data_IF_169418392514
#
_entry.id   IF_169418392514
#
_cell.length_a   1.000
_cell.length_b   1.000
_cell.length_c   1.000
_cell.angle_alpha   90.00
_cell.angle_beta   90.00
_cell.angle_gamma   90.00
#
_symmetry.space_group_name_H-M   'P 1'
#
loop_
_entity.id
_entity.type
_entity.pdbx_description
1 polymer ?
#
# COMPACT_ATOMS: atom_id res chain seq x y z
N UNK A 1 42.05 37.60 11.39
CA UNK A 1 42.25 36.61 9.99
C UNK A 1 42.92 35.90 9.31
N UNK A 2 41.94 34.51 9.50
CA UNK A 2 43.13 33.21 9.47
C UNK A 2 43.56 33.06 7.77
N UNK A 3 44.87 32.62 8.49
CA UNK A 3 45.56 31.49 7.37
C UNK A 3 45.00 30.04 7.70
N UNK A 4 44.98 29.17 6.60
CA UNK A 4 45.14 28.26 6.23
C UNK A 4 46.78 27.28 6.42
N UNK A 5 46.09 26.38 6.87
CA UNK A 5 47.78 25.56 6.84
C UNK A 5 47.24 23.78 7.33
N UNK A 6 47.20 22.73 6.84
CA UNK A 6 47.56 21.54 6.99
C UNK A 6 48.47 20.80 8.18
N UNK A 7 47.59 19.35 7.64
CA UNK A 7 48.47 17.87 8.27
C UNK A 7 50.37 18.16 8.54
N UNK A 8 50.44 17.65 9.46
CA UNK A 8 51.92 16.35 9.35
C UNK A 8 52.08 15.69 10.58
N UNK A 9 51.32 14.37 11.14
CA UNK A 9 51.73 13.35 11.57
C UNK A 9 53.12 12.99 12.13
N UNK A 10 53.36 12.75 13.38
CA UNK A 10 53.83 11.30 14.40
C UNK A 10 54.75 11.18 15.77
N UNK A 11 54.68 9.83 16.10
CA UNK A 11 54.97 9.33 16.77
C UNK A 11 55.11 9.98 18.43
N UNK A 12 56.07 9.52 19.47
CA UNK A 12 56.12 7.83 19.48
C UNK A 12 55.89 7.14 20.78
N UNK A 13 55.80 6.05 21.46
CA UNK A 13 56.32 4.90 22.04
C UNK A 13 55.49 3.99 22.73
N UNK A 14 56.06 2.36 23.16
CA UNK A 14 55.18 1.25 23.46
C UNK A 14 55.87 1.43 24.99
N UNK A 15 55.63 0.19 25.74
CA UNK A 15 56.37 -0.61 26.27
C UNK A 15 55.48 -1.58 26.14
N UNK A 16 55.48 -2.60 26.53
CA UNK A 16 55.60 -4.15 27.05
C UNK A 16 55.75 -4.13 28.18
N UNK A 17 54.44 -5.37 29.06
CA UNK A 17 55.08 -6.52 30.04
C UNK A 17 54.42 -7.76 29.76
N UNK A 18 54.78 -8.81 30.10
CA UNK A 18 54.69 -10.29 29.81
C UNK A 18 54.70 -11.10 31.40
N UNK A 19 53.75 -11.98 30.92
CA UNK A 19 54.08 -13.80 31.94
C UNK A 19 52.56 -14.01 31.79
N UNK A 20 52.48 -15.74 31.85
CA UNK A 20 51.96 -16.53 31.73
C UNK A 20 52.40 -17.57 32.48
N UNK A 21 51.22 -18.73 32.66
CA UNK A 21 50.76 -19.96 32.49
C UNK A 21 49.45 -20.37 33.22
N UNK A 22 48.69 -21.30 32.96
CA UNK A 22 47.90 -21.69 31.67
C UNK A 22 45.94 -21.30 32.18
N UNK A 23 45.10 -21.92 31.80
CA UNK A 23 45.17 -23.84 31.38
C UNK A 23 43.23 -24.83 30.80
N UNK A 24 43.51 -24.79 29.79
CA UNK A 24 42.09 -25.67 29.66
C UNK A 24 40.77 -24.33 29.48
N UNK A 25 39.64 -25.25 28.56
CA UNK A 25 39.31 -26.09 27.99
C UNK A 25 38.58 -25.66 26.92
N UNK A 26 37.67 -26.42 26.28
CA UNK A 26 37.23 -26.87 24.23
C UNK A 26 36.15 -28.09 24.67
N UNK A 27 35.28 -27.60 23.43
CA UNK A 27 34.47 -27.22 23.14
C UNK A 27 33.07 -26.78 22.98
N UNK A 28 32.29 -25.75 22.46
CA UNK A 28 30.82 -25.68 22.40
C UNK A 28 30.52 -25.27 21.13
N UNK A 29 29.62 -25.54 20.20
CA UNK A 29 29.10 -25.31 18.89
C UNK A 29 29.24 -23.80 18.31
N UNK A 30 30.03 -23.83 17.13
CA UNK A 30 29.16 -22.50 16.30
C UNK A 30 27.51 -22.82 15.87
N UNK A 31 26.78 -21.57 16.35
CA UNK A 31 25.33 -21.61 15.92
C UNK A 31 25.40 -20.77 14.26
N UNK A 32 25.48 -21.01 13.34
CA UNK A 32 25.41 -20.71 12.01
C UNK A 32 24.61 -19.69 11.68
N UNK A 33 24.70 -18.20 11.66
CA UNK A 33 23.98 -17.00 11.10
C UNK A 33 23.30 -17.27 10.18
N UNK A 34 22.16 -17.90 9.67
CA UNK A 34 21.22 -18.36 8.87
C UNK A 34 20.48 -16.82 8.09
N UNK A 35 21.37 -16.22 7.38
CA UNK A 35 21.02 -14.75 6.89
C UNK A 35 20.02 -15.62 5.78
N UNK A 36 18.79 -14.90 5.87
CA UNK A 36 17.58 -15.22 5.02
C UNK A 36 17.82 -14.52 3.65
N UNK A 37 18.48 -14.87 2.59
CA UNK A 37 19.33 -14.58 1.31
C UNK A 37 17.50 -14.60 0.82
N UNK A 38 17.24 -13.12 0.86
CA UNK A 38 15.70 -12.98 -0.15
C UNK A 38 16.25 -13.11 -1.78
N UNK A 39 15.22 -14.67 -1.97
CA UNK A 39 15.82 -14.54 -3.75
C UNK A 39 15.21 -13.58 -4.52
N UNK A 40 15.74 -13.30 -5.11
CA UNK A 40 15.24 -12.21 -6.15
C UNK A 40 14.13 -12.90 -7.21
N UNK A 41 12.93 -12.63 -7.62
CA UNK A 41 12.38 -13.27 -8.78
C UNK A 41 13.33 -13.31 -10.13
N UNK A 42 13.09 -14.46 -10.67
CA UNK A 42 14.31 -14.78 -11.56
C UNK A 42 13.54 -14.16 -12.86
N UNK A 43 14.57 -13.66 -13.85
CA UNK A 43 14.53 -12.42 -14.98
C UNK A 43 14.31 -13.25 -15.94
N UNK A 44 12.79 -13.14 -16.55
CA UNK A 44 11.78 -13.60 -17.51
C UNK A 44 11.93 -14.77 -17.11
N UNK A 45 10.48 -15.61 -16.97
CA UNK A 45 10.13 -16.67 -17.21
C UNK A 45 8.93 -16.51 -18.55
N UNK A 46 9.18 -17.16 -19.32
CA UNK A 46 8.50 -16.90 -20.88
C UNK A 46 7.57 -17.21 -20.56
N UNK A 47 6.26 -16.39 -20.50
CA UNK A 47 4.83 -16.07 -20.74
C UNK A 47 4.52 -17.61 -21.35
N UNK A 48 3.78 -18.30 -20.49
CA UNK A 48 2.86 -19.43 -21.30
C UNK A 48 1.85 -19.02 -22.62
N UNK A 49 1.68 -20.03 -23.38
CA UNK A 49 1.43 -19.99 -24.52
C UNK A 49 -0.28 -19.55 -24.37
N UNK A 50 -0.90 -19.47 -23.64
CA UNK A 50 -2.02 -19.21 -23.42
C UNK A 50 -2.46 -18.44 -22.92
N UNK A 51 -1.62 -17.88 -21.94
CA UNK A 51 -1.22 -15.95 -21.54
C UNK A 51 -0.91 -15.28 -22.49
N UNK A 52 -0.31 -15.82 -23.08
CA UNK A 52 -0.47 -15.04 -24.81
C UNK A 52 -1.33 -14.74 -25.75
N UNK A 53 -2.33 -16.27 -25.69
CA UNK A 53 -3.18 -15.80 -26.00
C UNK A 53 -4.24 -14.60 -25.29
N UNK A 54 -4.39 -15.42 -24.32
CA UNK A 54 -5.37 -14.11 -23.37
C UNK A 54 -4.89 -12.75 -23.65
N UNK A 55 -3.85 -12.50 -23.41
CA UNK A 55 -3.40 -10.86 -23.45
C UNK A 55 -3.24 -10.39 -24.88
N UNK A 56 -3.37 -11.20 -25.93
CA UNK A 56 -3.65 -11.01 -27.61
C UNK A 56 -5.04 -10.50 -27.78
N UNK A 57 -6.18 -11.42 -27.25
CA UNK A 57 -7.43 -11.16 -26.70
C UNK A 57 -8.49 -10.02 -25.93
N UNK A 58 -7.19 -9.46 -24.96
CA UNK A 58 -7.57 -8.53 -24.41
C UNK A 58 -6.82 -7.02 -25.40
N UNK A 59 -5.90 -7.30 -25.95
CA UNK A 59 -5.35 -5.94 -26.72
C UNK A 59 -6.18 -5.68 -28.00
N UNK A 60 -6.82 -7.04 -29.11
CA UNK A 60 -7.88 -6.65 -29.49
C UNK A 60 -8.97 -6.29 -29.39
N UNK A 61 -9.80 -6.49 -28.33
CA UNK A 61 -10.75 -6.04 -27.41
C UNK A 61 -10.47 -4.43 -27.22
N UNK A 62 -9.25 -3.71 -27.33
CA UNK A 62 -9.04 -2.56 -26.72
C UNK A 62 -8.95 -1.85 -28.05
N UNK A 63 -8.52 -2.76 -28.97
CA UNK A 63 -8.15 -1.74 -30.53
C UNK A 63 -9.28 -1.89 -31.22
N UNK A 64 -10.89 -2.51 -30.93
CA UNK A 64 -12.09 -2.33 -31.19
C UNK A 64 -12.49 -1.51 -30.63
N UNK A 65 -11.99 -0.80 -29.18
CA UNK A 65 -12.98 0.19 -28.93
C UNK A 65 -14.14 -0.28 -28.27
N UNK A 66 -14.63 -1.33 -27.67
CA UNK A 66 -15.96 -1.76 -28.07
C UNK A 66 -16.06 -2.43 -26.32
N UNK A 67 -17.04 -0.90 -25.98
CA UNK A 67 -17.01 -0.96 -24.18
C UNK A 67 -17.98 -2.12 -23.81
N UNK A 68 -18.93 -2.21 -24.64
CA UNK A 68 -19.61 -3.67 -23.78
C UNK A 68 -18.96 -4.93 -23.41
N UNK A 69 -17.70 -5.32 -24.58
CA UNK A 69 -16.82 -6.27 -24.70
C UNK A 69 -16.09 -6.35 -23.37
N UNK A 70 -15.41 -5.14 -23.23
CA UNK A 70 -14.69 -4.51 -22.59
C UNK A 70 -15.08 -4.95 -20.75
N UNK A 71 -16.59 -4.57 -20.79
CA UNK A 71 -17.12 -4.87 -19.74
C UNK A 71 -17.31 -6.01 -19.20
N UNK A 72 -17.39 -7.19 -19.94
CA UNK A 72 -17.58 -8.36 -19.93
C UNK A 72 -16.07 -9.29 -19.04
N UNK A 73 -14.91 -8.50 -19.33
CA UNK A 73 -13.43 -8.95 -19.10
C UNK A 73 -13.31 -7.92 -17.10
N UNK A 74 -14.08 -7.33 -16.98
CA UNK A 74 -13.93 -7.03 -15.86
C UNK A 74 -14.10 -7.33 -14.81
N UNK A 75 -13.98 -7.96 -13.39
CA UNK A 75 -13.77 -7.96 -12.33
C UNK A 75 -14.26 -6.79 -11.49
N UNK A 76 -15.73 -7.12 -11.10
CA UNK A 76 -16.60 -5.99 -10.47
C UNK A 76 -16.31 -6.47 -9.01
N UNK A 77 -16.40 -5.28 -7.68
CA UNK A 77 -16.09 -4.11 -7.91
C UNK A 77 -14.68 -3.81 -8.85
N UNK A 78 -14.92 -2.76 -9.58
CA UNK A 78 -13.02 -2.30 -10.07
C UNK A 78 -13.26 -0.75 -9.43
N UNK A 79 -12.36 -1.20 -8.19
CA UNK A 79 -11.76 -0.05 -7.10
C UNK A 79 -10.85 0.73 -7.99
N UNK A 80 -11.85 1.78 -7.40
CA UNK A 80 -10.70 3.16 -7.84
C UNK A 80 -10.11 3.81 -7.00
N UNK A 81 -9.19 4.51 -7.26
CA UNK A 81 -8.09 5.64 -5.29
C UNK A 81 -9.11 6.53 -4.61
N UNK A 82 -9.63 6.01 -3.52
CA UNK A 82 -10.68 6.40 -2.59
C UNK A 82 -9.96 8.23 -2.44
N UNK A 83 -10.88 9.28 -2.32
CA UNK A 83 -12.36 8.50 -2.60
C UNK A 83 -13.10 8.59 -3.58
N UNK A 84 -12.83 8.30 -4.83
CA UNK A 84 -13.14 8.26 -5.79
C UNK A 84 -13.83 6.98 -5.69
N UNK A 85 -15.34 7.03 -5.60
CA UNK A 85 -16.24 5.46 -5.21
C UNK A 85 -15.46 4.38 -6.48
N UNK A 86 -15.76 3.25 -6.04
CA UNK A 86 -15.72 1.97 -6.95
C UNK A 86 -16.65 1.92 -8.06
N UNK A 87 -16.55 1.04 -8.99
CA UNK A 87 -17.37 1.24 -10.12
C UNK A 87 -17.60 -0.21 -10.09
N UNK A 88 -18.79 -0.80 -9.76
CA UNK A 88 -19.88 -1.51 -9.05
C UNK A 88 -20.11 -2.72 -9.52
N UNK A 89 -20.50 -2.30 -11.15
CA UNK A 89 -21.14 -3.14 -12.25
C UNK A 89 -21.38 -2.54 -13.61
N UNK A 90 -21.10 -3.58 -14.43
CA UNK A 90 -21.62 -3.10 -16.30
C UNK A 90 -22.28 -2.30 -16.40
N UNK A 91 -23.14 -1.96 -15.37
CA UNK A 91 -23.85 -0.72 -15.76
C UNK A 91 -23.38 0.43 -15.50
N UNK A 92 -22.73 0.62 -14.39
CA UNK A 92 -21.85 1.85 -14.02
C UNK A 92 -20.91 1.44 -14.72
N UNK A 93 -20.01 0.62 -14.50
CA UNK A 93 -19.01 1.07 -15.90
C UNK A 93 -19.13 1.74 -17.21
N UNK A 94 -20.28 1.06 -18.05
CA UNK A 94 -20.42 1.91 -19.06
C UNK A 94 -20.75 3.22 -19.13
N UNK A 95 -21.11 4.01 -18.55
CA UNK A 95 -21.33 5.06 -18.06
C UNK A 95 -20.04 5.73 -17.37
N UNK A 96 -19.27 4.84 -16.64
CA UNK A 96 -17.90 5.57 -16.02
C UNK A 96 -16.49 5.21 -16.95
N UNK A 97 -16.45 4.58 -18.17
CA UNK A 97 -15.69 3.66 -18.55
C UNK A 97 -14.92 4.89 -19.41
N UNK A 98 -15.48 6.16 -19.70
CA UNK A 98 -14.27 7.43 -20.18
C UNK A 98 -13.26 8.11 -19.23
N UNK A 99 -13.76 7.88 -17.79
CA UNK A 99 -13.65 7.82 -16.79
C UNK A 99 -12.31 7.43 -16.21
N UNK A 100 -11.95 5.78 -16.35
CA UNK A 100 -10.87 5.48 -16.10
C UNK A 100 -9.91 5.24 -17.21
N UNK A 101 -10.53 4.60 -18.67
CA UNK A 101 -10.12 4.67 -19.66
C UNK A 101 -10.23 5.45 -20.54
N UNK A 102 -9.34 6.32 -20.93
CA UNK A 102 -9.27 7.90 -21.52
C UNK A 102 -8.60 6.86 -22.95
N UNK A 103 -7.80 7.78 -23.85
CA UNK A 103 -7.84 7.41 -24.87
C UNK A 103 -6.02 7.16 -24.69
N UNK A 104 -5.83 7.56 -23.80
CA UNK A 104 -3.97 7.13 -23.32
C UNK A 104 -3.75 5.85 -22.80
N UNK A 105 -4.61 5.35 -21.80
CA UNK A 105 -4.81 4.04 -21.10
C UNK A 105 -5.32 3.09 -22.50
N UNK A 106 -6.28 3.49 -22.95
CA UNK A 106 -6.81 2.61 -24.24
C UNK A 106 -5.36 2.91 -25.51
N UNK A 107 -4.85 3.37 -25.93
CA UNK A 107 -3.86 3.26 -26.72
C UNK A 107 -2.51 2.57 -26.32
N UNK A 108 -2.24 2.57 -24.83
CA UNK A 108 -1.30 1.92 -23.98
C UNK A 108 -1.56 0.22 -24.39
N UNK A 109 -2.93 0.21 -24.07
CA UNK A 109 -3.23 -1.20 -23.96
C UNK A 109 -3.21 -1.72 -25.30
N UNK A 110 -3.91 -1.06 -26.37
CA UNK A 110 -4.11 -1.35 -27.90
C UNK A 110 -2.78 -1.53 -27.92
N UNK A 111 -1.67 -0.92 -28.67
CA UNK A 111 -0.44 -1.31 -28.93
C UNK A 111 0.38 -2.12 -28.13
N UNK A 112 -0.27 -2.10 -27.14
CA UNK A 112 0.72 -2.86 -26.35
C UNK A 112 1.36 -3.97 -26.69
N UNK A 113 2.60 -4.71 -26.73
CA UNK A 113 3.27 -5.76 -26.88
C UNK A 113 3.53 -6.51 -25.72
N UNK A 114 3.77 -7.90 -26.14
CA UNK A 114 3.80 -9.48 -24.98
C UNK A 114 5.50 -8.94 -24.35
N UNK A 115 6.39 -8.51 -24.83
CA UNK A 115 7.39 -7.85 -23.46
C UNK A 115 7.16 -6.94 -23.04
N UNK A 116 6.01 -6.03 -22.80
CA UNK A 116 5.36 -4.67 -21.81
C UNK A 116 4.63 -5.96 -20.88
N UNK A 117 4.33 -7.75 -20.81
CA UNK A 117 3.33 -7.82 -20.21
C UNK A 117 4.16 -9.32 -19.32
N UNK A 118 4.02 -9.14 -18.19
CA UNK A 118 4.80 -9.97 -17.18
C UNK A 118 4.01 -10.47 -15.97
N UNK A 119 4.15 -12.11 -16.10
CA UNK A 119 3.38 -12.57 -14.98
C UNK A 119 4.36 -12.63 -13.52
N UNK A 120 3.50 -12.38 -12.48
CA UNK A 120 4.35 -12.24 -11.12
C UNK A 120 3.79 -13.07 -9.95
N UNK A 121 3.71 -14.61 -10.64
CA UNK A 121 3.00 -15.76 -9.66
C UNK A 121 1.85 -15.50 -9.57
N UNK A 122 1.17 -15.69 -8.09
CA UNK A 122 -0.12 -15.93 -7.42
C UNK A 122 -0.50 -14.39 -8.04
N UNK A 123 -0.20 -13.35 -8.26
CA UNK A 123 -0.70 -11.77 -8.45
C UNK A 123 -1.38 -12.05 -9.89
N UNK A 124 -1.11 -12.77 -10.65
CA UNK A 124 -1.44 -12.98 -12.21
C UNK A 124 -0.45 -11.91 -13.05
N UNK A 125 -0.97 -11.36 -14.27
CA UNK A 125 -0.06 -10.87 -15.34
C UNK A 125 -0.62 -9.27 -14.82
N UNK A 126 0.80 -8.40 -15.36
CA UNK A 126 0.78 -6.61 -15.84
C UNK A 126 1.33 -6.63 -16.79
N UNK A 127 0.37 -5.30 -16.97
CA UNK A 127 0.72 -4.57 -18.23
C UNK A 127 1.95 -3.43 -17.82
N UNK A 128 2.95 -3.19 -18.15
CA UNK A 128 4.35 -2.08 -17.81
C UNK A 128 4.37 -2.95 -16.24
N UNK A 129 4.55 -1.77 -15.54
CA UNK A 129 4.96 -1.95 -14.10
C UNK A 129 3.60 -1.23 -13.02
N UNK A 130 2.55 -2.82 -13.71
CA UNK A 130 1.58 -2.32 -13.23
C UNK A 130 0.31 -1.49 -13.53
N UNK A 131 0.64 -1.07 -14.80
CA UNK A 131 -0.27 -0.66 -15.37
C UNK A 131 -1.73 -1.06 -15.37
N UNK A 132 -2.54 -1.93 -15.57
CA UNK A 132 -3.33 -3.05 -15.66
C UNK A 132 -2.74 -4.29 -14.94
N UNK A 133 -4.08 -5.45 -14.09
CA UNK A 133 -3.64 -6.67 -14.35
C UNK A 133 -4.94 -7.11 -14.45
N UNK A 134 -4.32 -8.46 -14.81
CA UNK A 134 -5.14 -9.50 -15.04
C UNK A 134 -5.03 -10.96 -14.19
N UNK A 135 -6.16 -11.37 -13.93
CA UNK A 135 -5.87 -12.63 -13.13
C UNK A 135 -4.57 -13.97 -13.10
N UNK A 136 -4.18 -14.10 -14.20
CA UNK A 136 -5.48 -14.98 -15.34
C UNK A 136 -4.61 -15.50 -16.53
N UNK A 137 -4.85 -16.55 -17.21
CA UNK A 137 -5.13 -16.54 -18.87
C UNK A 137 -6.60 -16.79 -19.01
N UNK A 138 -7.74 -16.12 -18.22
CA UNK A 138 -8.90 -16.37 -18.08
C UNK A 138 -9.05 -15.16 -19.03
N UNK A 139 -8.20 -14.00 -19.35
CA UNK A 139 -8.05 -12.49 -19.63
C UNK A 139 -8.93 -11.20 -18.85
N UNK A 140 -9.23 -11.90 -17.67
CA UNK A 140 -9.95 -11.02 -16.09
C UNK A 140 -9.35 -9.83 -16.04
N UNK A 141 -9.12 -8.56 -16.12
CA UNK A 141 -8.97 -7.43 -15.64
C UNK A 141 -9.02 -7.33 -14.29
N UNK A 142 -8.12 -7.19 -13.06
CA UNK A 142 -8.44 -7.49 -12.10
C UNK A 142 -8.30 -6.01 -11.13
N UNK A 143 -7.21 -5.34 -11.79
CA UNK A 143 -6.81 -4.16 -11.06
C UNK A 143 -6.53 -2.97 -12.45
N UNK A 144 -6.98 -1.58 -12.46
CA UNK A 144 -6.10 -0.14 -13.37
C UNK A 144 -5.51 0.44 -12.20
N UNK A 145 -4.11 0.41 -12.27
CA UNK A 145 -3.61 1.37 -11.30
C UNK A 145 -3.57 2.75 -11.79
N UNK A 146 -3.79 2.70 -13.39
CA UNK A 146 -3.54 4.05 -14.11
C UNK A 146 -4.79 5.17 -13.25
N UNK A 147 -4.70 6.16 -13.52
CA UNK A 147 -5.05 7.27 -13.49
C UNK A 147 -5.62 8.55 -14.63
N UNK A 148 -6.78 8.55 -14.91
CA UNK A 148 -6.51 9.29 -15.96
C UNK A 148 -6.59 11.12 -15.24
N UNK A 149 -6.16 11.61 -16.01
CA UNK A 149 -6.49 13.58 -15.65
C UNK A 149 -8.09 13.40 -15.70
N UNK A 150 -9.08 12.73 -15.34
CA UNK A 150 -10.58 13.50 -15.34
C UNK A 150 -10.45 12.62 -13.70
N UNK A 151 -9.88 11.64 -13.15
CA UNK A 151 -9.76 11.23 -11.87
C UNK A 151 -8.99 11.99 -10.82
N UNK A 152 -7.85 12.04 -11.26
CA UNK A 152 -6.58 13.03 -10.44
C UNK A 152 -7.84 14.38 -10.43
N UNK A 153 -8.47 14.99 -11.01
CA UNK A 153 -9.18 15.68 -10.62
C UNK A 153 -10.45 15.50 -10.08
N UNK A 154 -11.03 14.31 -10.59
CA UNK A 154 -12.37 14.25 -9.68
C UNK A 154 -11.53 13.99 -7.95
N UNK A 155 -11.18 13.30 -8.08
CA UNK A 155 -9.52 12.62 -6.38
C UNK A 155 -9.82 13.91 -5.72
N UNK A 156 -9.28 14.89 -6.14
CA UNK A 156 -9.39 16.59 -5.71
C UNK A 156 -10.45 17.20 -5.42
N UNK A 157 -11.16 17.35 -6.20
CA UNK A 157 -12.46 17.87 -5.87
C UNK A 157 -13.37 17.16 -5.08
N UNK A 158 -13.19 15.47 -5.11
CA UNK A 158 -13.91 14.58 -3.84
C UNK A 158 -12.73 15.13 -2.78
N UNK A 159 -11.63 15.34 -2.54
CA UNK A 159 -10.75 15.83 -1.05
C UNK A 159 -10.96 17.04 -0.40
N UNK A 160 -11.36 18.05 -1.70
CA UNK A 160 -11.40 19.64 -1.05
C UNK A 160 -12.90 19.45 -0.53
N UNK A 161 -13.49 18.60 -0.86
CA UNK A 161 -15.14 18.41 -0.33
C UNK A 161 -15.32 18.12 1.47
N UNK A 162 -14.29 16.81 1.07
CA UNK A 162 -13.97 16.49 2.44
C UNK A 162 -13.93 17.07 3.34
N UNK A 163 -12.39 17.70 2.77
CA UNK A 163 -12.41 18.98 4.01
C UNK A 163 -13.19 19.96 4.77
N UNK A 164 -13.99 20.37 3.63
CA UNK A 164 -15.23 21.22 3.99
C UNK A 164 -15.95 20.51 5.86
N UNK A 165 -16.19 19.35 5.21
CA UNK A 165 -17.02 18.21 6.46
C UNK A 165 -16.16 17.55 6.86
N UNK A 166 -14.98 18.27 7.52
CA UNK A 166 -13.93 18.05 9.02
C UNK A 166 -14.09 19.02 9.80
N UNK A 167 -14.09 18.48 11.62
CA UNK A 167 -13.41 19.67 12.60
C UNK A 167 -12.22 20.29 12.01
N UNK A 168 -12.39 21.10 12.11
CA UNK A 168 -10.89 22.20 11.67
C UNK A 168 -9.43 21.79 11.86
N UNK A 169 -9.35 21.17 13.10
CA UNK A 169 -8.02 20.39 13.53
C UNK A 169 -7.36 19.59 12.54
N UNK A 170 -8.20 19.16 11.43
CA UNK A 170 -8.07 18.01 10.21
C UNK A 170 -8.04 18.48 9.20
N UNK A 171 -8.45 19.77 8.66
CA UNK A 171 -8.68 20.41 7.24
C UNK A 171 -7.45 20.13 6.87
N UNK A 172 -6.20 19.96 7.27
CA UNK A 172 -4.86 19.66 6.32
C UNK A 172 -4.39 18.48 6.45
N UNK A 173 -3.99 17.81 5.08
CA UNK A 173 -3.55 16.43 5.26
C UNK A 173 -3.74 16.39 3.57
N UNK A 174 -2.81 15.58 3.11
CA UNK A 174 -1.97 15.19 1.64
C UNK A 174 -3.00 14.84 0.83
N UNK A 175 -3.69 13.43 1.26
CA UNK A 175 -4.68 12.47 0.98
C UNK A 175 -5.31 11.60 1.88
N UNK A 176 -6.29 11.17 1.96
CA UNK A 176 -6.99 10.62 2.88
C UNK A 176 -6.96 8.94 2.69
N UNK A 177 -6.53 8.53 4.19
CA UNK A 177 -5.85 6.68 3.83
C UNK A 177 -7.51 6.28 4.07
N UNK A 178 -7.95 6.56 4.88
CA UNK A 178 -8.91 4.90 5.19
C UNK A 178 -10.28 6.07 6.25
N UNK A 179 -11.00 5.45 6.49
CA UNK A 179 -12.32 6.02 7.23
C UNK A 179 -12.86 4.26 7.31
N UNK A 180 -12.70 4.18 9.03
CA UNK A 180 -12.80 2.79 9.63
C UNK A 180 -14.29 3.19 10.60
N UNK A 181 -14.86 2.00 10.72
CA UNK A 181 -16.23 2.03 11.42
C UNK A 181 -15.91 0.88 12.48
N UNK A 182 -15.52 1.03 13.48
CA UNK A 182 -15.08 -0.50 14.96
C UNK A 182 -16.89 -0.28 15.31
N UNK A 183 -17.10 -1.26 16.19
CA UNK A 183 -17.53 -1.45 17.02
C UNK A 183 -17.99 -0.15 18.08
N UNK A 184 -16.62 0.43 18.95
CA UNK A 184 -17.17 1.60 19.47
C UNK A 184 -16.53 3.01 18.98
N UNK A 185 -15.55 2.74 17.60
CA UNK A 185 -15.34 4.07 16.94
C UNK A 185 -15.67 4.18 16.00
N UNK A 186 -15.82 5.74 15.59
CA UNK A 186 -15.47 6.10 14.01
C UNK A 186 -14.25 6.64 13.79
N UNK A 187 -13.23 6.33 13.14
CA UNK A 187 -12.01 6.47 12.85
C UNK A 187 -11.68 7.03 11.59
N UNK A 188 -11.08 7.85 11.01
CA UNK A 188 -10.21 8.61 9.95
C UNK A 188 -8.58 8.31 10.03
N UNK A 189 -7.80 7.92 9.27
CA UNK A 189 -6.49 7.90 8.89
C UNK A 189 -6.44 8.98 7.83
N UNK A 190 -5.60 9.82 7.80
CA UNK A 190 -4.91 10.85 7.15
C UNK A 190 -3.66 10.88 6.81
N UNK A 191 -3.00 10.67 5.56
CA UNK A 191 -1.94 11.19 4.61
C UNK A 191 -1.62 12.42 5.39
N UNK A 192 0.04 13.05 5.78
CA UNK A 192 0.50 14.57 5.92
C UNK A 192 1.67 14.00 5.34
N UNK A 193 2.49 15.11 5.12
CA UNK A 193 3.60 15.39 4.48
C UNK A 193 4.80 14.41 4.95
N UNK A 194 5.63 14.01 4.15
CA UNK A 194 6.91 13.05 4.18
C UNK A 194 6.62 12.02 5.02
N UNK A 195 5.48 11.06 4.23
CA UNK A 195 4.70 9.39 4.62
C UNK A 195 4.64 9.67 6.07
N UNK A 196 4.22 10.78 6.67
CA UNK A 196 3.43 10.30 8.08
C UNK A 196 2.03 10.49 8.36
N UNK A 197 1.47 9.31 9.03
CA UNK A 197 -0.35 9.59 9.15
C UNK A 197 -0.65 9.93 10.43
N UNK A 198 -1.51 10.39 9.94
CA UNK A 198 -2.99 11.01 11.39
C UNK A 198 -3.68 10.08 11.54
N UNK A 199 -3.61 9.79 12.63
CA UNK A 199 -5.20 9.23 13.55
C UNK A 199 -6.34 10.31 14.08
N UNK A 200 -7.34 10.17 13.86
CA UNK A 200 -8.27 11.08 14.85
C UNK A 200 -9.52 10.05 14.87
N UNK A 201 -10.17 10.19 16.14
CA UNK A 201 -11.57 9.00 16.32
C UNK A 201 -12.27 10.13 17.58
N UNK A 202 -13.58 9.46 17.24
CA UNK A 202 -14.47 9.61 17.84
C UNK A 202 -15.60 8.46 18.07
N UNK A 203 -16.45 8.30 19.65
CA UNK A 203 -17.17 7.34 19.29
C UNK A 203 -17.82 6.67 17.82
N UNK A 204 -18.46 5.82 17.71
CA UNK A 204 -18.86 5.59 16.38
C UNK A 204 -20.47 6.20 16.35
N UNK A 205 -21.18 6.88 16.66
CA UNK A 205 -21.98 7.93 16.58
C UNK A 205 -21.79 9.53 16.45
N UNK A 206 -20.99 9.45 16.49
CA UNK A 206 -20.62 11.06 15.93
C UNK A 206 -19.79 11.24 14.70
N UNK A 207 -19.44 12.77 14.60
CA UNK A 207 -19.52 12.58 12.94
C UNK A 207 -18.03 13.20 13.06
N UNK A 208 -17.32 13.52 12.03
CA UNK A 208 -16.11 14.19 11.45
C UNK A 208 -16.28 15.72 11.47
N UNK A 209 -16.97 16.28 12.00
CA UNK A 209 -17.14 17.55 11.82
C UNK A 209 -17.49 17.89 13.67
N UNK A 210 -17.13 16.88 14.27
CA UNK A 210 -17.20 17.38 15.68
C UNK A 210 -15.89 17.18 16.32
N UNK A 211 -15.53 17.94 17.34
CA UNK A 211 -13.79 17.84 17.62
C UNK A 211 -13.75 16.06 18.02
N UNK A 212 -12.27 15.40 17.51
CA UNK A 212 -11.87 13.93 17.85
C UNK A 212 -12.05 14.01 19.47
N UNK A 213 -12.70 13.12 19.80
CA UNK A 213 -11.98 12.31 21.09
C UNK A 213 -10.45 12.21 21.23
N UNK A 214 -9.98 11.70 20.36
CA UNK A 214 -8.38 11.19 20.41
C UNK A 214 -7.70 12.57 18.65
N UNK A 215 -6.50 12.81 18.65
CA UNK A 215 -5.79 12.96 17.57
C UNK A 215 -4.57 12.17 18.24
N UNK A 216 -3.51 11.75 16.44
CA UNK A 216 -2.31 11.10 16.90
C UNK A 216 -1.45 11.21 15.40
N UNK A 217 -0.43 11.96 15.68
CA UNK A 217 0.31 11.96 14.24
C UNK A 217 1.39 11.39 14.19
N UNK A 218 2.06 11.57 13.17
CA UNK A 218 3.44 11.07 13.46
C UNK A 218 3.64 9.71 13.19
N UNK A 219 2.10 8.52 12.89
CA UNK A 219 2.14 7.27 12.81
C UNK A 219 3.12 6.88 11.50
N UNK A 220 3.70 5.60 11.62
CA UNK A 220 4.76 4.97 10.37
C UNK A 220 3.74 3.57 9.69
N UNK A 221 3.72 3.62 8.70
CA UNK A 221 3.07 2.38 8.20
C UNK A 221 4.36 1.60 7.57
N UNK A 222 4.85 0.45 7.76
CA UNK A 222 5.14 -1.55 7.56
C UNK A 222 4.06 -2.21 7.22
N UNK A 223 4.73 -2.25 5.87
CA UNK A 223 3.91 -3.35 4.77
C UNK A 223 4.48 -4.81 5.25
N UNK A 224 3.22 -5.91 5.91
CA UNK A 224 3.45 -7.30 6.36
C UNK A 224 3.53 -8.42 4.74
N UNK A 225 4.61 -8.25 4.52
CA UNK A 225 5.44 -8.85 3.22
C UNK A 225 4.71 -8.30 1.91
N UNK A 226 4.51 -8.15 1.18
CA UNK A 226 4.09 -8.27 -0.56
C UNK A 226 2.42 -8.44 -0.83
N UNK A 227 1.92 -8.75 0.12
CA UNK A 227 0.36 -9.20 -0.38
C UNK A 227 -0.22 -7.45 -0.12
N UNK A 228 0.66 -6.47 0.36
CA UNK A 228 -0.30 -5.16 0.54
C UNK A 228 -0.63 -4.97 1.51
N UNK A 229 -0.90 -6.26 2.66
CA UNK A 229 -1.47 -6.15 4.25
C UNK A 229 -0.12 -5.19 4.83
N UNK A 230 -0.74 -4.72 5.70
CA UNK A 230 -0.07 -3.57 6.67
C UNK A 230 -0.38 -2.97 7.80
N UNK A 231 0.04 -2.72 8.78
CA UNK A 231 0.02 -2.03 10.03
C UNK A 231 0.49 -0.70 10.25
N UNK A 232 -0.79 0.69 10.48
CA UNK A 232 -0.13 1.96 10.67
C UNK A 232 -0.54 1.77 12.09
N UNK A 233 1.04 2.60 12.71
CA UNK A 233 1.59 2.60 14.20
C UNK A 233 1.47 3.88 14.43
N UNK A 234 0.90 4.37 16.00
CA UNK A 234 1.09 5.58 16.88
C UNK A 234 1.20 4.91 17.94
N UNK A 235 2.29 6.45 18.36
CA UNK A 235 2.73 5.94 19.72
C UNK A 235 2.30 6.91 20.58
N UNK A 236 1.78 7.20 21.95
CA UNK A 236 1.34 8.53 22.69
C UNK A 236 2.21 7.94 24.17
N UNK A 237 2.81 8.31 24.38
CA UNK A 237 3.48 8.01 26.14
C UNK A 237 3.42 6.72 26.30
N UNK A 238 3.30 5.87 26.95
CA UNK A 238 2.93 4.42 27.51
C UNK A 238 1.85 3.63 26.33
N UNK A 239 0.90 4.27 25.29
CA UNK A 239 -0.05 4.08 24.70
C UNK A 239 0.51 3.66 23.01
N UNK A 240 0.60 2.18 22.57
CA UNK A 240 0.57 2.32 21.20
C UNK A 240 -1.06 1.98 20.65
N UNK A 241 -1.09 2.05 19.45
CA UNK A 241 -2.20 2.53 18.53
C UNK A 241 -1.47 1.49 17.31
N UNK A 242 -2.63 0.56 17.16
CA UNK A 242 -2.44 0.10 15.38
C UNK A 242 -3.03 -0.40 14.97
N UNK A 243 -3.35 0.17 13.29
CA UNK A 243 -4.05 0.10 12.43
C UNK A 243 -4.20 -1.05 11.62
N UNK A 244 -3.94 -2.38 11.33
CA UNK A 244 -3.63 -3.26 10.11
C UNK A 244 -5.23 -3.15 9.88
N UNK A 245 -4.41 -3.63 7.92
CA UNK A 245 -5.50 -3.60 6.68
C UNK A 245 -4.93 -4.87 6.33
N UNK A 246 -6.24 -5.63 6.32
CA UNK A 246 -6.15 -6.95 6.07
C UNK A 246 -6.66 -7.01 4.52
N UNK A 247 -5.93 -6.73 3.27
CA UNK A 247 -6.23 -6.64 2.08
C UNK A 247 -6.03 -8.57 1.62
N UNK A 248 -5.21 -9.22 2.01
CA UNK A 248 -5.26 -10.71 1.48
C UNK A 248 -5.28 -11.69 3.51
N UNK A 249 -6.44 -12.51 3.37
CA UNK A 249 -6.56 -13.08 4.86
C UNK A 249 -7.63 -14.64 4.21
N UNK A 250 -8.03 -14.95 5.32
CA UNK A 250 -9.22 -15.79 5.17
C UNK A 250 -10.49 -14.75 4.87
N UNK A 251 -11.96 -15.45 4.33
CA UNK A 251 -12.76 -15.10 4.08
C UNK A 251 -13.53 -13.88 5.21
N UNK A 252 -13.40 -14.22 6.41
CA UNK A 252 -13.99 -14.21 8.15
C UNK A 252 -13.11 -12.89 8.08
N UNK A 253 -12.06 -12.61 7.27
CA UNK A 253 -10.79 -11.57 8.34
C UNK A 253 -11.69 -10.21 8.37
N UNK A 254 -11.73 -9.26 8.89
CA UNK A 254 -12.12 -7.91 8.92
C UNK A 254 -11.53 -7.40 8.11
N UNK A 255 -11.59 -5.87 7.22
CA UNK A 255 -11.02 -5.01 6.62
C UNK A 255 -9.38 -4.68 7.55
N UNK A 256 -10.32 -4.28 8.79
CA UNK A 256 -9.31 -3.27 9.51
C UNK A 256 -9.36 -4.18 10.59
N UNK A 257 -8.44 -4.05 11.31
CA UNK A 257 -8.10 -4.44 13.26
C UNK A 257 -7.54 -3.19 13.88
N UNK A 258 -8.33 -2.77 14.49
CA UNK A 258 -7.75 -1.59 15.43
C UNK A 258 -7.39 -2.16 17.09
N UNK A 259 -6.08 -2.28 17.24
CA UNK A 259 -5.56 -2.52 18.35
C UNK A 259 -4.88 -1.56 19.03
N UNK A 260 -5.08 -1.48 20.19
CA UNK A 260 -4.38 -0.47 21.40
C UNK A 260 -3.91 -1.49 22.72
N UNK A 261 -2.90 -0.78 22.75
CA UNK A 261 -1.87 -1.57 23.40
C UNK A 261 -1.85 -0.17 24.61
N UNK A 262 -1.32 -0.64 25.96
CA UNK A 262 -0.65 -0.13 26.74
C UNK A 262 0.24 -0.70 27.78
N UNK A 263 1.69 -0.42 28.13
CA UNK A 263 2.95 -0.75 28.77
C UNK A 263 3.34 -2.20 28.26
N UNK A 264 2.90 -2.01 26.67
CA UNK A 264 3.55 -3.28 26.22
C UNK A 264 1.82 -4.68 26.39
N UNK A 265 1.09 -4.39 26.63
CA UNK A 265 -0.30 -4.96 26.80
C UNK A 265 -1.53 -4.76 25.50
N UNK A 266 -2.42 -5.50 25.25
CA UNK A 266 -3.31 -5.07 24.42
C UNK A 266 -4.66 -5.18 25.41
N UNK A 267 -4.60 -3.39 25.64
CA UNK A 267 -6.24 -3.26 26.21
C UNK A 267 -7.55 -3.04 25.31
N UNK A 268 -7.15 -3.07 24.45
CA UNK A 268 -8.63 -3.07 22.97
C UNK A 268 -7.91 -4.24 22.13
N UNK A 269 -8.85 -4.49 21.44
CA UNK A 269 -8.71 -5.34 19.96
C UNK A 269 -10.44 -5.10 19.28
N UNK A 270 -10.01 -4.45 18.29
CA UNK A 270 -11.79 -4.18 17.33
C UNK A 270 -11.90 -4.67 16.46
N UNK A 271 -12.65 -5.54 15.51
CA UNK A 271 -13.05 -5.31 14.41
C UNK A 271 -13.25 -4.45 13.63
N UNK A 272 -12.47 -3.81 12.57
CA UNK A 272 -13.14 -2.45 12.05
C UNK A 272 -13.31 -2.66 10.20
N UNK A 273 -14.31 -1.96 9.93
CA UNK A 273 -14.92 -1.83 8.40
C UNK A 273 -14.72 -0.85 7.57
N UNK A 274 -14.12 -0.74 6.49
CA UNK A 274 -14.07 0.96 6.01
C UNK A 274 -15.54 0.65 5.57
N UNK A 275 -15.20 2.61 5.22
CA UNK A 275 -17.10 3.29 5.62
C UNK A 275 -17.04 4.02 4.13
N UNK A 276 -17.83 3.92 3.30
CA UNK A 276 -16.97 4.31 1.46
C UNK A 276 -15.48 4.07 1.15
N UNK A 277 -16.00 3.04 0.22
CA UNK A 277 -15.83 2.08 -1.28
C UNK A 277 -16.75 2.34 -1.87
#
# INVERSE_FOLDING_TARGET
MALTFGLLIFGCNQTETKTTIASNEKPTAKTEDKLLKQEKPDDNEKLADDKIESINNVIELFKSNNVDKISDIISFPLERQYPIPSIKNKNEFNKRFSEVFDKILIDKIANSKIEQWSEVGWRGIMLDNGVLWMANSDGIITAVNYQSDFEKKLRKDLIDREKENLHNSLKTFESPTYKIKTKNYLIRIDELTNDKYRYASWKVSEKETSKPDIILNDGELEFEGSGGNHVITFVQGNYTYKVYRNIIGEESSPDIILEIEKDGKTILSEDGKLTLE
#
